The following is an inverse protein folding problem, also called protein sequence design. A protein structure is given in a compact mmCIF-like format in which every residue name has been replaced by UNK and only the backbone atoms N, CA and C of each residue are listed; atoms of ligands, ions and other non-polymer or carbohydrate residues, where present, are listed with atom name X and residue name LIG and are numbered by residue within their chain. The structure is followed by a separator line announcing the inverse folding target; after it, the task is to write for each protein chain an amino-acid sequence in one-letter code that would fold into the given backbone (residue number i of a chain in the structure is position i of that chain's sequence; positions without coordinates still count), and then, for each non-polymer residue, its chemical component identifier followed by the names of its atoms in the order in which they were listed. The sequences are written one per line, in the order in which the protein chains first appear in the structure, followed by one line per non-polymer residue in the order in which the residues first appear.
data_IF_372029805369
#
_entry.id   IF_372029805369
#
_cell.length_a   1.000
_cell.length_b   1.000
_cell.length_c   1.000
_cell.angle_alpha   90.00
_cell.angle_beta   90.00
_cell.angle_gamma   90.00
#
_symmetry.space_group_name_H-M   'P 1'
#
loop_
_entity.id
_entity.type
_entity.pdbx_description
1 polymer ?
#
# COMPACT_ATOMS: atom_id res chain seq x y z
N UNK A 1 33.21 -20.52 1.84
CA UNK A 1 31.75 -21.06 1.81
C UNK A 1 30.89 -21.04 3.41
N UNK A 2 29.82 -20.05 3.37
CA UNK A 2 29.18 -19.54 4.67
C UNK A 2 27.92 -19.91 4.44
N UNK A 3 27.80 -20.77 5.21
CA UNK A 3 26.95 -22.11 5.83
C UNK A 3 25.18 -20.59 5.81
N UNK A 4 24.04 -20.32 5.09
CA UNK A 4 23.18 -19.89 5.35
C UNK A 4 22.54 -20.77 6.51
N UNK A 5 22.21 -20.46 7.74
CA UNK A 5 21.74 -20.82 8.43
C UNK A 5 19.99 -20.40 8.68
N UNK A 6 19.09 -20.63 7.81
CA UNK A 6 17.95 -20.89 7.74
C UNK A 6 17.63 -20.51 9.52
N UNK A 7 17.30 -19.14 9.90
CA UNK A 7 16.42 -19.83 11.20
C UNK A 7 15.29 -19.84 10.55
N UNK A 8 15.24 -20.82 11.71
CA UNK A 8 13.80 -21.87 11.65
C UNK A 8 12.46 -20.83 12.84
N UNK A 9 12.29 -19.52 12.46
CA UNK A 9 11.29 -18.97 12.50
C UNK A 9 10.37 -19.03 11.78
N UNK A 10 8.94 -19.27 12.40
CA UNK A 10 7.92 -19.08 11.67
C UNK A 10 8.18 -17.58 10.94
N UNK A 11 7.77 -16.99 9.52
CA UNK A 11 7.56 -16.13 8.87
C UNK A 11 6.80 -15.17 9.81
N UNK A 12 7.07 -14.30 10.41
CA UNK A 12 6.33 -13.53 11.42
C UNK A 12 6.25 -12.04 10.81
N UNK A 13 4.97 -11.74 9.97
CA UNK A 13 5.44 -11.06 9.07
C UNK A 13 5.18 -9.63 10.10
N UNK A 14 6.06 -8.75 10.18
CA UNK A 14 6.26 -7.27 11.09
C UNK A 14 5.26 -6.42 10.05
N UNK A 15 3.86 -6.53 10.35
CA UNK A 15 3.16 -5.60 9.54
C UNK A 15 3.31 -4.45 9.86
N UNK A 16 3.60 -3.54 8.77
CA UNK A 16 3.97 -2.02 8.64
C UNK A 16 3.25 -1.50 9.87
N UNK A 17 1.87 -1.68 10.29
CA UNK A 17 1.15 -1.26 11.25
C UNK A 17 2.09 -1.46 12.69
N UNK A 18 2.90 -2.83 12.99
CA UNK A 18 3.19 -3.03 13.87
C UNK A 18 4.38 -2.24 14.63
N UNK A 19 4.89 -1.77 13.61
CA UNK A 19 6.27 -0.83 13.37
C UNK A 19 5.88 0.92 14.20
N UNK A 20 4.10 0.85 13.82
CA UNK A 20 3.56 2.63 13.79
C UNK A 20 2.78 2.22 15.04
N UNK A 21 2.59 1.06 15.49
CA UNK A 21 1.74 0.89 17.09
C UNK A 21 2.53 0.43 18.11
N UNK A 22 3.94 0.69 17.50
CA UNK A 22 4.67 -0.18 18.55
C UNK A 22 5.57 1.04 19.02
N UNK A 23 5.52 1.22 20.97
CA UNK A 23 5.91 2.52 21.31
C UNK A 23 4.85 3.63 20.82
N UNK A 24 3.86 3.56 20.75
CA UNK A 24 2.89 4.76 19.68
C UNK A 24 4.07 5.24 18.82
N UNK A 25 4.89 5.36 17.74
CA UNK A 25 5.53 5.86 17.06
C UNK A 25 4.56 6.61 16.36
N UNK A 26 3.81 6.01 15.63
CA UNK A 26 3.01 6.88 15.32
C UNK A 26 2.28 8.34 15.27
N UNK A 27 1.71 8.12 16.87
CA UNK A 27 1.72 9.06 17.65
C UNK A 27 2.92 10.57 18.03
N UNK A 28 4.41 9.73 18.30
CA UNK A 28 5.08 10.75 18.56
C UNK A 28 5.55 11.30 16.95
N UNK A 29 5.17 10.84 16.12
CA UNK A 29 5.62 11.58 14.65
C UNK A 29 4.98 12.61 13.92
N UNK A 30 3.16 12.03 14.37
CA UNK A 30 2.47 13.28 14.25
C UNK A 30 1.99 14.32 15.25
N UNK A 31 3.11 14.20 16.37
CA UNK A 31 2.95 14.97 17.33
C UNK A 31 4.94 15.91 17.35
N UNK A 32 5.20 15.48 16.35
CA UNK A 32 7.35 16.22 15.91
C UNK A 32 6.35 17.09 15.12
N UNK A 33 7.34 18.43 14.89
CA UNK A 33 7.27 19.26 14.32
C UNK A 33 7.94 18.89 12.68
N UNK A 34 7.51 18.01 12.35
CA UNK A 34 7.56 17.48 10.94
C UNK A 34 6.54 17.96 10.02
N UNK A 35 6.75 18.47 9.22
CA UNK A 35 5.66 18.58 7.97
C UNK A 35 5.09 17.22 7.44
N UNK A 36 4.32 16.67 8.16
CA UNK A 36 3.68 15.48 7.13
C UNK A 36 2.34 16.04 6.36
N UNK A 37 2.11 15.25 5.06
CA UNK A 37 1.03 16.17 4.69
C UNK A 37 -0.19 15.19 4.97
N UNK A 38 -1.34 15.96 4.31
CA UNK A 38 -2.51 14.87 4.62
C UNK A 38 -3.50 13.53 4.18
N UNK A 39 -2.37 13.49 2.71
CA UNK A 39 -2.72 12.02 2.27
C UNK A 39 -2.00 10.88 3.32
N UNK A 40 -0.37 11.58 3.28
CA UNK A 40 0.32 10.63 4.07
C UNK A 40 -0.34 10.26 6.03
N UNK A 41 -0.74 11.00 6.25
CA UNK A 41 -1.32 10.74 7.29
C UNK A 41 -2.84 9.90 7.17
N UNK A 42 -3.57 10.41 5.90
CA UNK A 42 -5.17 9.27 5.34
C UNK A 42 -4.55 8.40 5.58
N UNK A 43 -3.62 8.04 4.92
CA UNK A 43 -2.75 6.41 4.21
C UNK A 43 -2.45 5.79 5.25
N UNK A 44 -1.54 6.39 6.04
CA UNK A 44 -1.57 5.58 7.07
C UNK A 44 -2.41 5.04 8.25
N UNK A 45 -3.18 6.07 8.68
CA UNK A 45 -4.66 5.91 9.38
C UNK A 45 -5.52 4.86 8.87
N UNK A 46 -5.44 5.12 7.71
CA UNK A 46 -6.03 3.88 6.46
C UNK A 46 -5.54 2.34 6.78
N UNK A 47 -4.31 2.61 6.92
CA UNK A 47 -3.82 1.11 6.78
C UNK A 47 -3.62 0.22 9.01
N UNK A 48 -3.66 1.49 9.69
CA UNK A 48 -3.97 1.06 10.94
C UNK A 48 -5.08 0.81 11.28
N UNK A 49 -6.37 1.37 10.74
CA UNK A 49 -7.57 1.17 10.69
C UNK A 49 -7.80 -0.72 10.08
N UNK A 50 -7.22 -1.23 9.37
CA UNK A 50 -6.97 -2.10 8.38
C UNK A 50 -7.35 -3.44 9.19
N UNK A 51 -8.69 -4.37 8.14
CA UNK A 51 -8.33 -5.14 9.40
C UNK A 51 -9.05 -5.90 10.42
N UNK A 52 -9.72 -4.23 11.20
CA UNK A 52 -10.49 -4.01 12.40
C UNK A 52 -12.40 -3.83 11.78
N UNK A 53 -12.77 -4.22 12.73
CA UNK A 53 -14.00 -4.09 12.28
C UNK A 53 -14.72 -2.78 12.32
N UNK A 54 -13.85 -1.26 12.49
CA UNK A 54 -13.83 0.00 12.26
C UNK A 54 -14.32 -0.14 10.67
N UNK A 55 -13.49 -0.64 9.79
CA UNK A 55 -14.18 -0.59 8.50
C UNK A 55 -15.42 -1.41 8.14
N UNK A 56 -16.18 -1.83 8.75
CA UNK A 56 -17.21 -3.05 8.31
C UNK A 56 -16.94 -4.07 8.37
N UNK A 57 -17.89 -4.85 7.95
CA UNK A 57 -17.66 -6.25 7.71
C UNK A 57 -18.37 -7.48 7.02
N UNK A 58 -18.30 -8.64 6.75
CA UNK A 58 -19.29 -9.89 6.54
C UNK A 58 -19.45 -10.91 7.69
N UNK A 59 -19.97 -10.89 8.30
CA UNK A 59 -20.63 -12.25 9.21
C UNK A 59 -21.06 -13.72 8.39
N UNK A 60 -20.40 -14.24 8.11
CA UNK A 60 -20.55 -15.59 7.25
C UNK A 60 -21.55 -16.87 8.12
N UNK A 61 -22.50 -17.30 8.28
CA UNK A 61 -22.61 -18.53 8.89
C UNK A 61 -22.97 -19.29 8.01
N UNK A 62 -22.40 -20.71 8.68
CA UNK A 62 -23.37 -21.78 7.85
C UNK A 62 -24.12 -22.08 7.28
N UNK A 63 -24.58 -22.69 6.14
CA UNK A 63 -25.83 -22.96 5.08
C UNK A 63 -26.96 -23.90 6.17
N UNK A 64 -26.18 -24.91 7.02
CA UNK A 64 -26.58 -25.64 8.16
C UNK A 64 -27.40 -25.00 9.25
N UNK A 65 -28.64 -24.83 9.59
CA UNK A 65 -29.24 -24.23 11.02
C UNK A 65 -28.44 -24.69 12.13
N UNK A 66 -27.88 -26.03 12.21
CA UNK A 66 -28.08 -26.86 13.61
C UNK A 66 -26.20 -26.39 14.03
N UNK A 67 -25.73 -25.43 12.55
CA UNK A 67 -23.96 -25.34 12.74
C UNK A 67 -23.72 -23.99 13.55
N UNK A 68 -23.40 -23.89 14.98
CA UNK A 68 -22.85 -22.06 15.16
C UNK A 68 -21.72 -21.34 14.67
N UNK A 69 -20.93 -22.49 13.67
CA UNK A 69 -19.99 -22.00 13.21
C UNK A 69 -20.09 -20.61 12.29
N UNK A 70 -19.35 -19.17 12.78
CA UNK A 70 -19.63 -17.93 12.25
C UNK A 70 -18.15 -17.34 12.06
N UNK A 71 -18.10 -17.11 11.13
CA UNK A 71 -16.63 -16.63 10.43
C UNK A 71 -16.74 -14.87 10.31
N UNK A 72 -16.12 -14.00 10.60
CA UNK A 72 -15.82 -12.64 10.49
C UNK A 72 -15.46 -12.18 9.60
N UNK A 73 -15.12 -11.80 8.46
CA UNK A 73 -14.39 -10.92 7.40
C UNK A 73 -14.51 -9.61 7.32
N UNK A 74 -13.22 -9.12 7.73
CA UNK A 74 -13.25 -7.59 7.87
C UNK A 74 -13.11 -6.76 6.55
N UNK A 75 -13.61 -5.76 6.09
CA UNK A 75 -12.57 -5.21 4.93
C UNK A 75 -11.41 -4.62 4.85
N UNK A 76 -10.71 -4.60 3.77
CA UNK A 76 -9.06 -4.49 4.02
C UNK A 76 -9.39 -2.66 3.40
N UNK A 77 -8.47 -2.33 4.21
CA UNK A 77 -8.00 -0.37 4.03
C UNK A 77 -8.24 0.09 2.95
N UNK A 78 -7.97 -0.82 1.90
CA UNK A 78 -7.21 -0.37 0.24
C UNK A 78 -6.34 1.33 0.26
N UNK A 79 -5.46 0.62 1.26
CA UNK A 79 -4.47 2.28 1.90
C UNK A 79 -2.95 1.33 0.80
N UNK A 80 -1.99 2.43 0.03
CA UNK A 80 -1.32 1.99 -0.18
C UNK A 80 -0.01 1.97 0.47
N UNK A 81 -0.30 2.40 1.58
CA UNK A 81 0.91 2.33 2.89
C UNK A 81 0.96 0.93 3.38
N UNK A 82 -0.45 0.41 3.63
CA UNK A 82 0.01 -1.25 3.73
C UNK A 82 0.05 -2.27 2.78
N UNK A 83 1.42 -3.02 3.92
CA UNK A 83 1.91 -3.69 2.77
C UNK A 83 1.12 -5.23 2.22
N UNK A 84 0.19 -5.20 2.63
CA UNK A 84 -1.25 -6.32 1.76
C UNK A 84 -1.99 -5.33 0.72
N UNK A 85 -3.18 -4.46 0.84
CA UNK A 85 -3.63 -4.25 0.17
C UNK A 85 -2.85 -3.12 -0.71
N UNK A 86 -1.83 -2.55 -0.78
CA UNK A 86 -0.85 -1.93 -1.49
C UNK A 86 -0.08 -2.79 -2.75
N UNK A 87 0.58 -4.31 -1.80
CA UNK A 87 0.84 -5.02 -2.83
C UNK A 87 0.30 -5.52 -3.67
N UNK A 88 -1.21 -5.63 -3.37
CA UNK A 88 -2.69 -6.72 -4.21
C UNK A 88 -2.81 -5.59 -5.51
N UNK A 89 -2.75 -4.20 -4.89
CA UNK A 89 -2.65 -3.15 -5.81
C UNK A 89 -1.94 -2.85 -7.09
N UNK A 90 -0.64 -3.27 -6.52
CA UNK A 90 0.47 -3.34 -7.29
C UNK A 90 0.66 -4.67 -8.20
N UNK A 91 0.26 -5.63 -7.76
CA UNK A 91 -0.07 -6.64 -8.54
C UNK A 91 -0.67 -7.16 -9.87
N UNK A 92 -2.10 -6.42 -9.34
CA UNK A 92 -3.45 -6.26 -10.08
C UNK A 92 -3.08 -5.33 -11.50
N UNK A 93 -1.68 -4.22 -10.80
CA UNK A 93 -1.53 -3.01 -11.72
C UNK A 93 -0.97 -3.62 -12.59
N UNK A 94 0.35 -4.65 -12.25
CA UNK A 94 1.39 -5.08 -13.19
C UNK A 94 0.40 -6.01 -14.16
N UNK A 95 -0.50 -6.74 -13.69
CA UNK A 95 -1.37 -7.45 -14.41
C UNK A 95 -1.65 -6.94 -15.73
N UNK A 96 -3.02 -6.14 -15.27
CA UNK A 96 -3.23 -5.15 -16.55
C UNK A 96 -2.48 -4.25 -17.54
N UNK A 97 -1.32 -3.69 -16.98
CA UNK A 97 0.03 -3.32 -17.78
C UNK A 97 0.54 -4.54 -19.07
N UNK A 98 0.49 -5.71 -18.34
CA UNK A 98 1.11 -6.89 -19.27
C UNK A 98 -0.18 -7.22 -19.90
N UNK A 99 -1.05 -7.29 -19.94
CA UNK A 99 -2.52 -7.41 -21.08
C UNK A 99 -2.48 -6.34 -22.27
N UNK A 100 -1.81 -5.16 -21.60
CA UNK A 100 -1.70 -4.34 -22.69
C UNK A 100 -1.14 -3.61 -23.22
N UNK A 101 0.08 -4.74 -23.19
CA UNK A 101 1.48 -4.51 -23.92
C UNK A 101 1.36 -5.69 -25.26
N UNK A 102 1.95 -5.05 -26.43
CA UNK A 102 1.73 -6.19 -27.70
C UNK A 102 2.47 -7.49 -27.46
N UNK A 103 2.09 -8.54 -28.08
CA UNK A 103 2.93 -9.96 -28.13
C UNK A 103 4.17 -10.03 -28.86
N UNK A 104 5.09 -9.18 -28.44
CA UNK A 104 6.14 -8.88 -28.99
C UNK A 104 7.28 -8.94 -27.83
N UNK A 105 8.79 -8.41 -28.70
CA UNK A 105 10.24 -8.37 -28.03
C UNK A 105 9.93 -6.72 -27.24
N UNK A 106 9.69 -6.27 -26.13
CA UNK A 106 9.95 -4.49 -25.75
C UNK A 106 10.92 -4.23 -24.66
N UNK A 107 11.05 -2.81 -24.55
CA UNK A 107 12.00 -2.79 -23.51
C UNK A 107 11.57 -1.98 -22.82
N UNK A 108 11.63 -1.39 -21.57
CA UNK A 108 11.32 -0.45 -20.79
C UNK A 108 12.16 0.65 -20.62
N UNK A 109 11.82 1.86 -21.03
CA UNK A 109 12.66 2.94 -20.72
C UNK A 109 11.63 4.00 -19.52
N UNK A 110 12.60 4.51 -18.18
CA UNK A 110 12.53 5.12 -17.44
C UNK A 110 12.75 6.88 -17.64
N UNK A 111 12.30 7.10 -18.02
CA UNK A 111 12.30 9.10 -18.20
C UNK A 111 12.47 9.72 -16.82
N UNK A 112 13.49 10.25 -16.08
CA UNK A 112 13.97 11.31 -15.35
C UNK A 112 13.68 12.39 -15.05
N UNK A 113 12.60 13.49 -14.65
CA UNK A 113 12.53 14.37 -14.60
C UNK A 113 13.80 15.17 -14.21
N UNK A 114 14.38 16.13 -14.83
CA UNK A 114 15.61 16.97 -14.69
C UNK A 114 15.41 17.71 -13.21
N UNK A 115 17.01 17.67 -12.50
CA UNK A 115 16.76 17.94 -10.96
C UNK A 115 16.47 20.09 -11.03
N UNK A 116 16.06 20.59 -11.88
CA UNK A 116 15.97 21.89 -12.36
C UNK A 116 14.88 22.41 -12.04
N UNK A 117 13.88 21.15 -12.06
CA UNK A 117 12.11 20.72 -12.03
C UNK A 117 11.71 20.18 -11.24
N UNK A 118 12.37 19.26 -9.73
CA UNK A 118 12.20 19.23 -8.52
C UNK A 118 11.43 20.17 -7.66
N UNK A 119 11.74 21.44 -8.16
CA UNK A 119 11.53 21.90 -6.77
C UNK A 119 10.00 22.87 -7.35
N UNK A 120 9.95 22.63 -8.54
CA UNK A 120 8.13 23.04 -8.96
C UNK A 120 7.53 22.06 -8.67
N UNK A 121 7.55 21.07 -9.09
CA UNK A 121 6.54 19.53 -8.14
C UNK A 121 6.76 19.70 -6.60
N UNK A 122 7.83 19.53 -6.12
CA UNK A 122 8.00 19.79 -4.60
C UNK A 122 7.00 20.39 -4.30
N UNK A 123 6.77 21.64 -4.74
CA UNK A 123 5.48 23.12 -3.89
C UNK A 123 4.37 22.58 -4.92
N UNK A 124 4.70 21.52 -6.03
CA UNK A 124 3.06 22.09 -6.59
C UNK A 124 3.45 20.46 -6.91
N UNK A 125 2.82 19.35 -5.69
CA UNK A 125 2.27 17.75 -6.20
C UNK A 125 1.57 17.81 -7.03
N UNK A 126 0.10 18.72 -7.39
CA UNK A 126 -0.99 18.54 -7.94
C UNK A 126 -0.41 18.66 -9.83
N UNK A 127 0.50 19.03 -9.84
CA UNK A 127 0.94 19.10 -11.30
C UNK A 127 1.40 17.46 -11.66
N UNK A 128 1.71 16.44 -10.73
CA UNK A 128 2.36 15.38 -11.04
C UNK A 128 1.38 14.18 -11.66
N UNK A 129 0.13 14.86 -11.93
CA UNK A 129 -0.79 14.09 -11.94
C UNK A 129 -1.47 14.52 -13.59
N UNK A 130 -1.28 15.65 -13.96
CA UNK A 130 -1.17 16.64 -15.10
C UNK A 130 0.03 16.30 -15.97
N UNK A 131 1.23 15.87 -15.48
CA UNK A 131 2.57 15.83 -16.35
C UNK A 131 2.07 13.82 -16.65
N UNK A 132 1.90 13.43 -16.33
CA UNK A 132 1.89 11.73 -16.51
C UNK A 132 0.43 11.98 -17.60
N UNK A 133 -0.51 12.56 -17.25
CA UNK A 133 -1.80 12.93 -18.39
C UNK A 133 -1.12 12.90 -20.25
N UNK A 134 0.23 14.48 -19.76
CA UNK A 134 0.40 14.80 -21.01
C UNK A 134 1.26 13.97 -21.68
N UNK A 135 2.39 13.59 -20.53
CA UNK A 135 3.42 12.45 -21.29
C UNK A 135 2.65 11.10 -21.98
N UNK A 136 1.00 10.91 -22.09
CA UNK A 136 0.36 9.79 -22.77
C UNK A 136 -0.48 10.21 -23.86
N UNK A 137 -0.66 11.40 -24.12
CA UNK A 137 -1.14 12.17 -25.36
C UNK A 137 -0.58 12.41 -26.41
N UNK A 138 1.15 12.48 -26.12
CA UNK A 138 2.29 12.73 -27.17
C UNK A 138 2.54 11.65 -27.75
#
# INVERSE_FOLDING_TARGET
MAARTSVNTLYQPRPLNFLFEYNKAWQHLVSTDHPLRDVEISEVAKMLAGGKSTLGGKTLHCENDDCYHTKNIWFTCSSRACSCCGKKSTDNWITQQVERLPNCRWMHMTFTVPDVFWPLFLLNRYLLDKLCQIAVEE
#
